data_IF_887008990785
#
_entry.id   IF_887008990785
#
_cell.length_a   1.000
_cell.length_b   1.000
_cell.length_c   1.000
_cell.angle_alpha   90.00
_cell.angle_beta   90.00
_cell.angle_gamma   90.00
#
_symmetry.space_group_name_H-M   'P 1'
#
loop_
_entity.id
_entity.type
_entity.pdbx_description
1 polymer ?
#
# COMPACT_ATOMS: atom_id res chain seq x y z
N UNK A 1 -27.66 38.15 -3.58
CA UNK A 1 -28.74 39.56 -3.66
C UNK A 1 -29.40 38.50 -4.98
N UNK A 2 -30.89 38.97 -5.04
CA UNK A 2 -31.82 38.31 -5.61
C UNK A 2 -32.28 39.29 -6.61
N UNK A 3 -31.80 38.81 -8.18
CA UNK A 3 -32.38 39.55 -9.36
C UNK A 3 -33.30 38.62 -9.49
N UNK A 4 -34.42 38.87 -9.95
CA UNK A 4 -35.35 38.27 -10.67
C UNK A 4 -35.94 36.44 -10.15
N UNK A 5 -36.81 35.92 -10.85
CA UNK A 5 -36.94 34.27 -9.65
C UNK A 5 -35.80 33.87 -10.60
N UNK A 6 -34.41 33.86 -10.68
CA UNK A 6 -33.32 33.31 -11.06
C UNK A 6 -32.43 33.40 -9.09
N UNK A 7 -32.28 32.01 -8.49
CA UNK A 7 -31.23 31.96 -7.74
C UNK A 7 -30.15 31.78 -8.12
N UNK A 8 -29.76 32.96 -8.19
CA UNK A 8 -28.47 33.20 -8.31
C UNK A 8 -27.41 32.33 -7.20
N UNK A 9 -26.45 31.27 -7.52
CA UNK A 9 -25.88 30.63 -6.94
C UNK A 9 -24.67 31.22 -6.81
N UNK A 10 -23.98 31.17 -5.32
CA UNK A 10 -22.68 32.22 -5.51
C UNK A 10 -22.02 31.12 -6.38
N UNK A 11 -20.56 31.60 -6.94
CA UNK A 11 -19.45 31.22 -7.69
C UNK A 11 -19.15 29.45 -6.54
N UNK A 12 -18.95 29.86 -5.42
CA UNK A 12 -18.26 28.52 -4.42
C UNK A 12 -19.67 27.25 -4.60
N UNK A 13 -21.21 27.48 -4.76
CA UNK A 13 -21.92 26.60 -4.93
C UNK A 13 -21.82 26.36 -6.19
N UNK A 14 -21.73 26.85 -7.37
CA UNK A 14 -21.43 26.12 -8.50
C UNK A 14 -20.52 25.41 -8.99
N UNK A 15 -19.56 25.71 -8.58
CA UNK A 15 -18.34 24.88 -8.65
C UNK A 15 -18.53 23.76 -7.70
N UNK A 16 -19.21 23.50 -6.45
CA UNK A 16 -19.47 22.40 -5.59
C UNK A 16 -20.44 21.23 -6.40
N UNK A 17 -21.52 22.15 -6.87
CA UNK A 17 -22.49 21.32 -7.61
C UNK A 17 -21.83 20.35 -8.70
N UNK A 18 -21.08 21.26 -9.78
CA UNK A 18 -20.53 21.10 -10.93
C UNK A 18 -19.47 19.66 -10.92
N UNK A 19 -18.44 19.95 -9.54
CA UNK A 19 -17.96 18.60 -9.25
C UNK A 19 -18.57 17.53 -8.73
N UNK A 20 -19.68 17.40 -7.75
CA UNK A 20 -20.50 16.76 -7.65
C UNK A 20 -21.41 15.55 -8.85
N UNK A 21 -22.15 16.49 -9.78
CA UNK A 21 -22.42 16.25 -11.26
C UNK A 21 -21.47 15.28 -11.71
N UNK A 22 -20.18 15.64 -11.78
CA UNK A 22 -19.07 14.87 -12.61
C UNK A 22 -18.81 13.52 -11.64
N UNK A 23 -19.12 13.54 -10.78
CA UNK A 23 -18.55 12.27 -9.65
C UNK A 23 -19.43 11.30 -9.84
N UNK A 24 -21.22 11.66 -9.84
CA UNK A 24 -22.21 11.37 -9.41
C UNK A 24 -22.77 10.05 -10.04
N UNK A 25 -22.69 9.93 -11.73
CA UNK A 25 -22.58 8.99 -12.47
C UNK A 25 -22.11 7.66 -12.28
N UNK A 26 -20.54 7.81 -11.49
CA UNK A 26 -19.86 6.42 -10.88
C UNK A 26 -20.26 5.82 -9.50
N UNK A 27 -21.32 6.77 -8.80
CA UNK A 27 -21.17 6.45 -7.37
C UNK A 27 -22.67 5.86 -7.31
N UNK A 28 -23.19 4.79 -6.50
CA UNK A 28 -24.21 4.02 -5.64
C UNK A 28 -24.79 5.00 -4.73
N UNK A 29 -23.76 5.69 -4.05
CA UNK A 29 -24.24 5.69 -2.51
C UNK A 29 -23.61 7.17 -2.49
N UNK A 30 -24.01 8.14 -1.45
CA UNK A 30 -23.54 9.22 -0.93
C UNK A 30 -22.29 9.22 -0.07
N UNK A 31 -21.97 7.80 0.24
CA UNK A 31 -20.80 7.67 0.81
C UNK A 31 -19.44 8.04 -0.19
N UNK A 32 -20.34 7.02 -1.87
CA UNK A 32 -19.31 6.71 -2.61
C UNK A 32 -18.62 8.12 -3.09
N UNK A 33 -19.91 9.16 -3.24
CA UNK A 33 -20.08 10.40 -3.82
C UNK A 33 -18.86 10.92 -3.30
N UNK A 34 -19.06 11.32 -1.78
CA UNK A 34 -18.06 11.87 -1.02
C UNK A 34 -16.75 11.74 -1.12
N UNK A 35 -16.50 10.48 -1.14
CA UNK A 35 -15.27 9.75 -1.34
C UNK A 35 -14.47 10.46 -2.84
N UNK A 36 -15.25 10.06 -3.19
CA UNK A 36 -14.77 10.33 -5.01
C UNK A 36 -14.49 12.13 -5.46
N UNK A 37 -15.26 12.77 -4.86
CA UNK A 37 -15.11 13.78 -4.60
C UNK A 37 -14.42 14.33 -4.06
N UNK A 38 -14.08 14.43 -2.83
CA UNK A 38 -12.82 14.43 -2.23
C UNK A 38 -11.61 14.48 -2.37
N UNK A 39 -11.22 12.88 -3.33
CA UNK A 39 -9.78 12.68 -3.47
C UNK A 39 -9.73 13.53 -5.40
N UNK A 40 -11.29 14.28 -5.30
CA UNK A 40 -11.06 14.56 -6.81
C UNK A 40 -11.27 16.29 -6.85
N UNK A 41 -10.88 16.53 -5.58
CA UNK A 41 -10.54 18.12 -4.90
C UNK A 41 -11.82 19.04 -5.05
N UNK A 42 -12.93 18.30 -4.97
CA UNK A 42 -14.35 19.51 -4.74
C UNK A 42 -14.38 19.61 -3.35
N UNK A 43 -14.65 21.16 -3.59
CA UNK A 43 -14.90 21.80 -2.29
C UNK A 43 -16.04 21.34 -1.46
N UNK A 44 -16.33 20.16 -1.05
CA UNK A 44 -17.49 19.57 -0.12
C UNK A 44 -17.15 19.54 1.67
N UNK A 45 -18.31 19.70 2.56
CA UNK A 45 -18.05 19.53 3.64
C UNK A 45 -17.32 18.53 3.93
N UNK A 46 -16.25 18.33 4.91
CA UNK A 46 -15.82 17.30 5.50
C UNK A 46 -16.42 16.20 5.96
N UNK A 47 -17.46 16.54 6.89
CA UNK A 47 -18.33 15.65 8.38
C UNK A 47 -18.76 14.23 7.26
N UNK A 48 -19.80 14.29 6.20
CA UNK A 48 -19.83 13.46 5.17
C UNK A 48 -18.48 12.43 5.02
N UNK A 49 -17.73 13.32 4.30
CA UNK A 49 -16.18 12.49 3.77
C UNK A 49 -15.80 12.07 5.02
N UNK A 50 -15.43 12.49 6.40
CA UNK A 50 -15.40 11.48 7.64
C UNK A 50 -15.83 9.85 7.53
N UNK A 51 -17.22 10.58 7.75
CA UNK A 51 -18.40 9.31 7.88
C UNK A 51 -18.03 8.10 6.83
N UNK A 52 -17.80 8.46 5.36
CA UNK A 52 -17.96 7.73 5.00
C UNK A 52 -16.49 6.69 4.66
N UNK A 53 -15.20 7.69 5.01
CA UNK A 53 -13.90 7.02 5.17
C UNK A 53 -13.90 5.91 6.21
N UNK A 54 -14.52 6.02 7.63
CA UNK A 54 -14.67 5.07 8.36
C UNK A 54 -15.85 4.25 8.49
N UNK A 55 -16.52 4.00 7.34
CA UNK A 55 -17.37 3.15 6.73
C UNK A 55 -16.51 2.56 5.39
N UNK A 56 -15.90 2.77 4.60
CA UNK A 56 -14.77 2.68 3.78
C UNK A 56 -13.35 1.46 4.70
N UNK A 57 -12.89 1.79 5.78
CA UNK A 57 -11.83 1.32 6.46
C UNK A 57 -12.34 0.16 7.45
N UNK A 58 -13.38 0.95 8.36
CA UNK A 58 -13.13 -0.82 9.58
C UNK A 58 -14.22 -1.64 8.91
N UNK A 59 -15.03 -2.05 8.32
CA UNK A 59 -15.01 -3.07 7.47
C UNK A 59 -14.40 -4.09 7.17
N UNK A 60 -13.42 -3.48 6.60
CA UNK A 60 -12.05 -4.10 5.40
C UNK A 60 -11.00 -4.17 6.68
N UNK A 61 -11.03 -3.50 7.80
CA UNK A 61 -10.18 -3.42 8.75
C UNK A 61 -10.50 -5.03 9.60
N UNK A 62 -11.22 -4.98 10.12
CA UNK A 62 -12.55 -6.54 11.12
C UNK A 62 -11.89 -7.57 9.85
N UNK A 63 -12.58 -8.01 8.40
CA UNK A 63 -11.66 -8.67 7.50
C UNK A 63 -10.25 -8.93 7.63
N UNK A 64 -9.20 -8.02 7.50
CA UNK A 64 -8.53 -8.12 7.25
C UNK A 64 -7.92 -9.17 8.97
N UNK A 65 -8.02 -8.43 9.63
CA UNK A 65 -8.05 -9.04 11.11
C UNK A 65 -8.52 -10.28 10.94
N UNK A 66 -9.50 -10.47 11.16
CA UNK A 66 -10.20 -12.10 10.69
C UNK A 66 -9.58 -12.67 9.98
N UNK A 67 -8.96 -12.43 8.35
CA UNK A 67 -7.76 -13.42 7.59
C UNK A 67 -6.74 -13.81 8.40
N UNK A 68 -6.11 -12.79 9.24
CA UNK A 68 -4.77 -12.53 9.99
C UNK A 68 -4.87 -14.10 10.84
N UNK A 69 -6.11 -13.79 11.81
CA UNK A 69 -6.16 -14.66 12.74
C UNK A 69 -6.67 -16.07 12.71
N UNK A 70 -7.26 -15.89 11.22
CA UNK A 70 -7.84 -17.35 10.24
C UNK A 70 -6.01 -18.24 10.03
N UNK A 71 -5.23 -17.29 9.67
CA UNK A 71 -3.71 -17.77 9.71
C UNK A 71 -3.16 -18.15 10.21
N UNK A 72 -3.06 -17.30 11.38
CA UNK A 72 -2.34 -17.64 12.73
C UNK A 72 -3.18 -19.10 13.27
N UNK A 73 -4.19 -19.32 13.11
CA UNK A 73 -5.02 -20.32 13.74
C UNK A 73 -4.20 -21.76 12.92
N UNK A 74 -4.06 -21.76 11.88
CA UNK A 74 -3.61 -22.79 10.29
C UNK A 74 -1.98 -23.16 10.82
N UNK A 75 -1.23 -22.35 11.23
CA UNK A 75 -0.41 -22.87 11.99
C UNK A 75 -0.03 -24.09 12.72
N UNK A 76 0.66 -24.89 12.66
CA UNK A 76 0.43 -26.29 13.48
C UNK A 76 0.78 -25.96 15.10
N UNK A 77 0.12 -26.44 16.10
CA UNK A 77 0.03 -25.99 17.27
C UNK A 77 1.61 -26.43 17.70
N UNK A 78 1.91 -27.61 17.18
CA UNK A 78 3.77 -28.19 17.09
C UNK A 78 4.73 -26.93 16.42
N UNK A 79 4.31 -25.95 15.90
CA UNK A 79 5.32 -25.33 15.55
C UNK A 79 5.61 -23.68 15.99
N UNK A 80 4.28 -23.45 16.38
CA UNK A 80 3.48 -22.46 17.23
C UNK A 80 4.56 -21.65 18.34
N UNK A 81 4.77 -20.68 18.15
CA UNK A 81 6.16 -20.30 19.12
C UNK A 81 7.25 -20.89 19.09
N UNK A 82 7.94 -21.36 18.61
CA UNK A 82 9.49 -22.17 18.65
C UNK A 82 9.86 -21.06 18.22
N UNK A 83 10.00 -20.11 17.08
CA UNK A 83 10.67 -18.97 16.86
C UNK A 83 10.76 -17.59 17.55
N UNK A 84 9.46 -18.02 18.49
CA UNK A 84 8.55 -16.04 18.98
C UNK A 84 7.58 -16.26 18.30
N UNK A 85 6.83 -15.43 19.22
CA UNK A 85 5.61 -14.84 18.53
C UNK A 85 5.49 -13.69 17.33
N UNK A 86 6.71 -12.87 17.57
CA UNK A 86 6.91 -12.35 15.86
C UNK A 86 7.20 -13.03 14.77
N UNK A 87 7.60 -14.24 14.85
CA UNK A 87 7.62 -15.45 13.65
C UNK A 87 6.00 -15.87 13.35
N UNK A 88 5.60 -16.54 13.96
CA UNK A 88 3.92 -16.54 14.21
C UNK A 88 3.03 -15.48 13.55
N UNK A 89 3.54 -14.33 13.92
CA UNK A 89 3.03 -12.81 13.35
C UNK A 89 2.96 -12.46 12.09
N UNK A 90 4.19 -13.15 11.53
CA UNK A 90 5.15 -12.51 10.14
C UNK A 90 4.48 -13.94 9.13
N UNK A 91 4.65 -14.97 9.44
CA UNK A 91 3.57 -16.02 8.92
C UNK A 91 2.01 -15.87 8.61
N UNK A 92 1.73 -15.73 9.66
CA UNK A 92 -0.08 -15.32 9.35
C UNK A 92 -0.15 -14.01 8.22
N UNK A 93 0.73 -13.00 8.53
CA UNK A 93 0.75 -11.96 7.42
C UNK A 93 1.26 -12.33 6.06
N UNK A 94 2.34 -13.07 5.83
CA UNK A 94 2.95 -13.74 4.54
C UNK A 94 1.75 -14.55 3.93
N UNK A 95 0.69 -15.84 4.35
CA UNK A 95 0.19 -16.01 4.34
C UNK A 95 -1.22 -14.81 3.70
N UNK A 96 -1.35 -14.39 4.53
CA UNK A 96 -2.16 -13.48 3.74
C UNK A 96 -1.93 -12.58 2.33
N UNK A 97 -0.27 -12.44 2.21
CA UNK A 97 0.03 -11.39 1.32
C UNK A 97 0.18 -12.40 0.15
N UNK A 98 -0.17 -14.11 0.34
CA UNK A 98 0.09 -15.14 -0.86
C UNK A 98 -1.70 -14.65 -1.57
N UNK A 99 -2.39 -14.27 -0.64
CA UNK A 99 -3.26 -13.83 -1.82
C UNK A 99 -3.34 -12.84 -3.12
N UNK A 100 -2.00 -11.71 -3.05
CA UNK A 100 -2.18 -10.93 -3.92
C UNK A 100 -1.34 -11.65 -5.15
N UNK A 101 -2.23 -11.96 -6.11
CA UNK A 101 -1.90 -13.13 -7.03
C UNK A 101 -1.07 -12.38 -7.93
N UNK A 102 -0.83 -11.32 -7.93
CA UNK A 102 -0.50 -10.45 -9.21
C UNK A 102 1.15 -10.42 -8.66
N UNK A 103 1.35 -9.79 -7.42
CA UNK A 103 2.82 -10.06 -7.08
C UNK A 103 3.40 -11.47 -6.50
N UNK A 104 2.99 -12.06 -6.39
CA UNK A 104 2.65 -13.65 -5.92
C UNK A 104 3.35 -14.08 -7.36
N UNK A 105 2.72 -14.31 -8.27
CA UNK A 105 2.49 -14.70 -9.74
C UNK A 105 3.62 -14.16 -10.17
N UNK A 106 4.35 -13.14 -9.88
CA UNK A 106 5.46 -11.98 -10.80
C UNK A 106 6.52 -12.88 -10.00
N UNK A 107 6.42 -13.14 -8.26
CA UNK A 107 7.43 -13.30 -7.53
C UNK A 107 7.85 -14.95 -7.73
N UNK A 108 6.93 -15.51 -8.34
CA UNK A 108 7.34 -17.28 -8.70
C UNK A 108 7.94 -16.98 -10.37
N UNK A 109 7.41 -16.16 -11.19
CA UNK A 109 8.16 -16.09 -12.39
C UNK A 109 9.65 -15.58 -12.47
N UNK A 110 9.64 -14.84 -11.58
CA UNK A 110 10.87 -14.06 -11.16
C UNK A 110 12.33 -15.29 -10.75
N UNK A 111 10.98 -16.18 -9.28
CA UNK A 111 12.21 -17.13 -9.03
C UNK A 111 12.53 -18.43 -10.44
N UNK A 112 11.67 -18.73 -11.11
CA UNK A 112 12.13 -19.60 -12.30
C UNK A 112 13.24 -19.27 -13.11
N UNK A 113 13.39 -17.62 -13.03
CA UNK A 113 14.70 -18.06 -13.82
C UNK A 113 15.54 -18.22 -13.54
N UNK A 114 15.83 -18.34 -12.19
CA UNK A 114 17.82 -19.43 -11.70
C UNK A 114 17.47 -20.52 -12.20
N UNK A 115 18.99 -20.77 -12.40
CA UNK A 115 19.07 -22.38 -13.23
C UNK A 115 18.42 -23.58 -12.21
N UNK A 116 18.89 -23.63 -10.84
CA UNK A 116 18.55 -24.25 -9.87
C UNK A 116 16.57 -24.21 -9.48
N UNK A 117 16.19 -23.55 -10.18
CA UNK A 117 14.53 -23.35 -9.82
C UNK A 117 13.71 -23.16 -11.42
N UNK A 118 14.33 -23.89 -12.20
CA UNK A 118 13.93 -23.24 -13.76
C UNK A 118 12.80 -25.15 -13.64
N UNK A 119 13.05 -25.90 -13.25
CA UNK A 119 12.37 -26.88 -13.05
C UNK A 119 10.97 -26.92 -12.01
N UNK A 120 11.49 -26.08 -10.72
CA UNK A 120 10.53 -26.54 -9.99
C UNK A 120 9.17 -26.41 -9.88
N UNK A 121 8.69 -26.98 -8.61
CA UNK A 121 7.04 -27.85 -9.00
C UNK A 121 6.34 -26.03 -8.38
N UNK A 122 5.10 -25.87 -8.89
CA UNK A 122 4.61 -24.60 -8.30
C UNK A 122 4.59 -24.82 -6.87
N UNK A 123 4.52 -25.92 -6.03
CA UNK A 123 4.37 -25.78 -4.85
C UNK A 123 5.74 -25.64 -3.72
N UNK A 124 6.77 -26.20 -4.59
CA UNK A 124 8.06 -25.72 -4.22
C UNK A 124 8.19 -23.98 -4.63
N UNK A 125 8.04 -23.24 -5.67
CA UNK A 125 8.09 -21.72 -5.70
C UNK A 125 6.85 -20.81 -4.58
N UNK A 126 5.87 -21.73 -4.71
CA UNK A 126 4.74 -21.04 -3.57
C UNK A 126 5.35 -21.16 -2.31
N UNK A 127 6.28 -22.28 -1.42
CA UNK A 127 7.02 -22.66 -0.78
C UNK A 127 8.25 -21.10 -0.25
N UNK A 128 8.63 -21.24 -1.50
CA UNK A 128 10.19 -19.81 -1.79
C UNK A 128 9.59 -18.40 -1.60
N UNK A 129 8.24 -18.37 -2.05
CA UNK A 129 7.64 -16.80 -2.51
C UNK A 129 7.31 -16.84 -0.92
N UNK A 130 7.19 -17.89 -0.04
CA UNK A 130 5.92 -17.47 1.32
C UNK A 130 7.18 -16.89 2.35
N UNK A 131 8.46 -18.16 2.11
CA UNK A 131 9.70 -17.94 3.04
C UNK A 131 10.34 -16.27 2.84
N UNK A 132 10.31 -15.74 1.76
CA UNK A 132 10.20 -14.25 1.26
C UNK A 132 9.63 -13.23 1.62
N UNK A 133 8.10 -13.59 2.04
CA UNK A 133 7.03 -12.72 2.12
C UNK A 133 7.37 -12.84 4.05
N UNK A 134 7.77 -13.87 4.45
CA UNK A 134 7.91 -14.01 6.16
C UNK A 134 8.73 -13.25 6.46
N UNK A 135 9.81 -13.28 5.77
CA UNK A 135 10.78 -12.40 6.48
C UNK A 135 10.77 -10.91 6.24
N UNK A 136 10.18 -10.47 5.06
CA UNK A 136 9.51 -8.82 4.85
C UNK A 136 8.85 -8.76 5.82
N UNK A 137 8.32 -9.44 6.10
CA UNK A 137 7.23 -9.47 7.34
C UNK A 137 7.39 -9.18 8.85
N UNK A 138 8.78 -9.72 8.99
CA UNK A 138 9.65 -10.10 9.97
C UNK A 138 10.14 -8.98 10.43
N UNK A 139 10.20 -8.52 12.19
CA UNK A 139 10.98 -7.36 11.89
C UNK A 139 12.64 -6.90 11.84
N UNK A 140 13.24 -7.81 11.12
CA UNK A 140 14.53 -7.34 10.61
C UNK A 140 14.59 -8.79 9.14
N UNK A 141 15.44 -8.56 8.55
CA UNK A 141 15.66 -9.03 7.62
C UNK A 141 17.00 -10.21 7.73
N UNK A 142 17.00 -11.50 7.51
CA UNK A 142 18.15 -12.84 7.76
C UNK A 142 18.97 -12.35 6.76
N UNK A 143 20.14 -10.99 6.91
CA UNK A 143 21.12 -10.87 5.82
C UNK A 143 22.23 -11.90 5.83
N UNK A 144 22.21 -12.77 6.74
CA UNK A 144 23.59 -13.25 6.95
C UNK A 144 22.99 -14.83 6.07
N UNK A 145 21.85 -15.06 5.93
CA UNK A 145 21.17 -16.21 5.24
C UNK A 145 21.79 -16.08 3.93
N UNK A 146 22.40 -16.67 3.45
CA UNK A 146 22.62 -16.94 1.53
C UNK A 146 21.66 -17.35 0.91
N UNK A 147 20.80 -18.21 1.14
CA UNK A 147 20.09 -19.04 0.59
C UNK A 147 18.66 -18.03 0.76
N UNK A 148 18.38 -17.37 1.58
CA UNK A 148 17.40 -16.70 1.92
C UNK A 148 17.78 -16.02 1.01
N UNK A 149 18.73 -14.71 0.67
CA UNK A 149 18.80 -13.43 0.33
C UNK A 149 19.06 -13.99 -0.97
N UNK A 150 19.60 -14.82 -2.20
CA UNK A 150 19.59 -15.20 -3.10
C UNK A 150 17.61 -15.18 -3.71
N UNK A 151 16.80 -16.13 -2.66
CA UNK A 151 15.72 -16.41 -3.06
C UNK A 151 14.47 -14.35 -3.38
N UNK A 152 15.22 -13.67 -2.07
CA UNK A 152 14.67 -12.44 -1.86
C UNK A 152 15.33 -11.55 -3.51
N UNK A 153 16.46 -12.06 -3.68
CA UNK A 153 17.24 -10.87 -4.88
C UNK A 153 16.65 -11.62 -6.11
N UNK A 154 16.09 -12.72 -6.00
CA UNK A 154 15.03 -13.35 -7.56
C UNK A 154 14.45 -12.61 -7.41
N UNK A 155 13.31 -13.37 -6.02
CA UNK A 155 11.83 -12.90 -6.27
C UNK A 155 11.89 -11.51 -6.92
N UNK A 156 12.70 -10.67 -6.41
CA UNK A 156 12.35 -9.09 -6.70
C UNK A 156 13.19 -8.40 -7.97
N UNK A 157 13.80 -9.71 -8.34
CA UNK A 157 14.53 -9.62 -9.96
C UNK A 157 15.03 -7.99 -10.03
N UNK A 158 15.45 -7.23 -9.50
CA UNK A 158 16.43 -6.06 -9.30
C UNK A 158 16.76 -6.12 -11.31
N UNK A 159 17.77 -7.33 -10.99
CA UNK A 159 18.56 -7.32 -12.08
C UNK A 159 18.03 -7.28 -13.03
N UNK A 160 17.08 -7.97 -13.50
CA UNK A 160 16.26 -8.12 -14.69
C UNK A 160 15.04 -6.76 -14.95
N UNK A 161 14.72 -6.40 -16.53
CA UNK A 161 13.77 -5.51 -16.15
C UNK A 161 12.50 -6.60 -16.30
N UNK A 162 11.45 -6.62 -15.42
CA UNK A 162 10.38 -7.67 -15.58
C UNK A 162 9.14 -7.02 -16.88
N UNK A 163 9.06 -7.83 -17.18
CA UNK A 163 7.81 -8.15 -18.16
C UNK A 163 6.61 -6.81 -17.40
N UNK A 164 6.42 -5.89 -17.53
CA UNK A 164 5.27 -5.23 -17.64
C UNK A 164 4.63 -4.75 -16.31
N UNK A 165 5.30 -5.39 -15.20
CA UNK A 165 4.57 -4.94 -13.94
C UNK A 165 6.02 -5.12 -12.77
N UNK A 166 5.66 -4.24 -11.94
CA UNK A 166 5.88 -3.77 -10.32
C UNK A 166 5.35 -4.63 -9.48
N UNK A 167 4.65 -5.26 -9.25
CA UNK A 167 3.72 -6.00 -8.31
C UNK A 167 4.32 -6.25 -7.31
N UNK A 168 5.40 -7.27 -7.49
CA UNK A 168 6.24 -8.15 -6.82
C UNK A 168 7.22 -6.91 -5.56
N UNK A 169 7.47 -5.98 -6.17
CA UNK A 169 8.38 -4.36 -5.46
C UNK A 169 7.28 -3.55 -4.82
N UNK A 170 6.35 -3.34 -5.39
CA UNK A 170 5.07 -2.85 -4.78
C UNK A 170 4.65 -2.98 -3.19
N UNK A 171 4.65 -4.61 -3.19
CA UNK A 171 4.40 -5.64 -2.52
C UNK A 171 5.05 -5.92 -0.88
N UNK A 172 6.61 -5.98 -1.96
CA UNK A 172 7.99 -6.09 -0.77
C UNK A 172 8.39 -4.51 -0.22
N UNK A 173 8.44 -3.23 -0.97
CA UNK A 173 8.00 -2.06 0.01
C UNK A 173 6.97 -1.76 0.97
N UNK A 174 5.70 -2.19 0.53
CA UNK A 174 4.85 -2.29 1.91
C UNK A 174 5.19 -2.96 2.90
N UNK A 175 5.36 -4.54 2.74
CA UNK A 175 5.62 -5.06 3.89
C UNK A 175 7.42 -4.57 4.71
N UNK A 176 7.98 -4.61 3.95
CA UNK A 176 9.23 -3.32 4.21
C UNK A 176 8.87 -2.85 4.96
N UNK A 177 8.21 -1.23 4.67
CA UNK A 177 7.93 -0.38 5.41
C UNK A 177 7.13 -1.06 6.84
N UNK A 178 6.53 -1.90 6.75
CA UNK A 178 5.88 -2.13 8.11
C UNK A 178 6.93 -2.16 9.22
N UNK A 179 8.14 -3.52 8.55
CA UNK A 179 9.08 -3.51 9.67
C UNK A 179 9.84 -2.94 10.02
N UNK A 180 10.26 -1.34 8.98
CA UNK A 180 11.03 -0.19 9.58
C UNK A 180 10.51 0.68 11.46
N UNK A 181 9.10 0.37 10.27
CA UNK A 181 8.03 1.06 11.36
C UNK A 181 7.82 0.47 12.86
N UNK A 182 8.41 -0.69 13.38
CA UNK A 182 8.60 -1.50 14.56
C UNK A 182 7.23 -1.40 15.15
N UNK A 183 6.82 -2.73 13.95
CA UNK A 183 5.30 -3.06 14.13
C UNK A 183 4.69 -3.20 15.65
N UNK A 184 3.74 -2.11 15.75
CA UNK A 184 2.83 -2.33 17.13
C UNK A 184 1.40 -2.13 16.31
N UNK A 185 0.80 -3.50 17.14
CA UNK A 185 -1.00 -3.21 16.74
C UNK A 185 -1.41 -2.15 16.95
N UNK A 186 -2.28 -1.94 16.70
CA UNK A 186 -3.03 -0.81 17.30
C UNK A 186 -4.46 -1.48 17.03
N UNK A 187 -5.23 -0.99 18.27
CA UNK A 187 -6.60 -1.43 17.99
C UNK A 187 -7.26 -0.51 17.28
N UNK A 188 -8.95 -1.15 17.52
CA UNK A 188 -9.63 -0.80 16.16
C UNK A 188 -10.20 0.49 17.10
N UNK A 189 -10.43 1.22 18.24
CA UNK A 189 -10.71 1.68 18.93
C UNK A 189 -9.35 3.08 18.70
N UNK A 190 -8.56 2.67 18.86
CA UNK A 190 -7.40 3.53 18.70
C UNK A 190 -7.30 4.14 17.49
N UNK A 191 -7.57 3.59 16.18
CA UNK A 191 -7.41 3.92 15.25
C UNK A 191 -8.96 4.81 15.16
N UNK A 192 -9.72 4.28 15.61
CA UNK A 192 -10.79 5.58 15.43
C UNK A 192 -10.53 6.74 16.19
N UNK A 193 -10.01 6.61 17.74
CA UNK A 193 -9.53 7.93 18.62
C UNK A 193 -8.62 8.68 17.51
N UNK A 194 -7.85 8.15 16.93
CA UNK A 194 -6.82 9.06 16.08
C UNK A 194 -7.51 9.48 15.25
N UNK A 195 -7.83 8.94 14.07
CA UNK A 195 -8.62 9.49 13.26
C UNK A 195 -9.41 10.70 13.31
N UNK A 196 -10.18 10.37 14.50
CA UNK A 196 -11.10 11.63 14.93
C UNK A 196 -10.94 12.60 15.64
N UNK A 197 -9.29 12.52 16.10
CA UNK A 197 -8.18 13.53 16.42
C UNK A 197 -7.73 14.36 15.16
N UNK A 198 -8.25 13.92 14.08
CA UNK A 198 -7.51 14.81 12.82
C UNK A 198 -8.25 16.14 12.64
N UNK A 199 -7.72 17.05 12.54
CA UNK A 199 -8.43 18.52 12.38
C UNK A 199 -8.70 18.42 10.92
N UNK A 200 -10.00 19.20 10.26
CA UNK A 200 -10.19 19.69 8.89
C UNK A 200 -9.26 20.20 8.13
N UNK A 201 -8.55 20.97 8.48
CA UNK A 201 -7.16 20.67 7.31
C UNK A 201 -5.98 20.48 8.12
N UNK A 202 -6.17 19.29 8.66
CA UNK A 202 -5.11 18.37 8.07
C UNK A 202 -5.70 16.64 7.26
N UNK A 203 -6.50 16.27 7.78
CA UNK A 203 -8.08 15.88 6.68
C UNK A 203 -7.17 15.97 4.99
N UNK A 204 -6.86 17.64 5.05
CA UNK A 204 -7.21 17.91 3.66
C UNK A 204 -5.73 17.50 3.36
N UNK A 205 -4.43 17.80 3.86
CA UNK A 205 -3.36 17.73 3.95
C UNK A 205 -3.05 15.99 4.08
N UNK A 206 -3.60 15.46 4.32
CA UNK A 206 -3.71 13.79 4.63
C UNK A 206 -4.01 12.84 2.94
N UNK A 207 -5.29 13.69 2.54
CA UNK A 207 -5.77 13.75 1.35
C UNK A 207 -4.47 13.99 -0.25
N UNK A 208 -3.55 14.85 0.15
CA UNK A 208 -2.60 15.02 -0.60
C UNK A 208 -1.49 14.20 -0.20
N UNK A 209 -0.97 13.82 1.19
CA UNK A 209 0.05 12.81 0.41
C UNK A 209 -0.92 11.65 0.49
N UNK A 210 -1.86 10.95 0.50
CA UNK A 210 -2.16 9.51 -0.04
C UNK A 210 -2.38 9.32 -1.92
N UNK A 211 -2.21 11.00 -2.21
CA UNK A 211 -2.80 11.02 -3.38
C UNK A 211 -1.13 10.96 -4.23
N UNK A 212 -0.14 11.87 -3.45
CA UNK A 212 1.25 11.46 -3.88
C UNK A 212 1.95 9.99 -3.89
N UNK A 213 1.46 9.56 -2.50
CA UNK A 213 1.73 8.17 -2.93
C UNK A 213 1.09 7.17 -3.47
N UNK A 214 -0.14 7.25 -4.07
CA UNK A 214 -0.66 6.74 -5.55
C UNK A 214 0.09 6.81 -6.45
N UNK A 215 -0.04 7.88 -6.73
CA UNK A 215 1.14 9.14 -8.12
C UNK A 215 2.17 8.19 -7.85
N UNK A 216 2.84 8.09 -6.91
CA UNK A 216 4.41 7.08 -6.43
C UNK A 216 4.41 5.54 -6.73
N UNK A 217 3.31 5.07 -6.62
CA UNK A 217 3.56 3.73 -6.87
C UNK A 217 2.19 3.48 -8.19
N UNK A 218 1.87 3.97 -8.92
CA UNK A 218 1.32 3.99 -10.03
C UNK A 218 2.74 4.48 -11.09
N UNK A 219 2.96 5.36 -10.92
CA UNK A 219 5.09 5.75 -11.49
C UNK A 219 5.86 4.53 -11.53
N UNK A 220 5.71 4.05 -10.22
CA UNK A 220 6.52 2.60 -10.34
C UNK A 220 5.97 1.74 -11.12
N UNK A 221 4.86 1.47 -11.01
CA UNK A 221 4.29 -0.17 -11.37
C UNK A 221 4.00 0.26 -12.94
N UNK A 222 3.96 1.35 -13.07
CA UNK A 222 3.95 1.85 -14.92
C UNK A 222 5.12 1.78 -15.67
N UNK A 223 5.95 1.74 -14.40
CA UNK A 223 7.71 1.48 -15.30
C UNK A 223 8.14 3.55 -15.75
N UNK A 224 7.20 3.80 -14.94
CA UNK A 224 7.28 5.22 -15.53
C UNK A 224 7.20 5.95 -16.35
N UNK A 225 6.07 5.01 -17.34
CA UNK A 225 5.43 5.50 -18.60
C UNK A 225 4.43 6.48 -18.09
N UNK A 226 3.09 6.63 -16.83
CA UNK A 226 2.33 6.88 -16.42
C UNK A 226 2.95 7.70 -15.14
N UNK A 227 2.14 8.96 -15.03
CA UNK A 227 2.83 10.45 -13.91
C UNK A 227 1.67 10.14 -12.83
N UNK A 228 0.64 10.12 -13.33
CA UNK A 228 -0.49 10.62 -12.33
C UNK A 228 -1.36 9.27 -11.95
N UNK A 229 -1.91 8.84 -10.97
CA UNK A 229 -2.98 7.62 -10.97
C UNK A 229 -4.46 8.31 -10.86
N UNK A 230 -5.37 7.98 -11.52
CA UNK A 230 -6.34 8.59 -11.43
C UNK A 230 -7.31 8.04 -10.74
N UNK A 231 -8.19 8.62 -9.61
CA UNK A 231 -8.79 8.34 -8.62
C UNK A 231 -10.26 8.69 -9.15
N UNK A 232 -10.64 7.60 -10.49
CA UNK A 232 -11.92 7.94 -11.47
C UNK A 232 -12.68 7.09 -10.79
N UNK A 233 -12.63 5.77 -10.24
CA UNK A 233 -13.42 5.13 -9.58
C UNK A 233 -14.05 4.91 -8.22
N UNK A 234 -15.07 4.13 -8.18
CA UNK A 234 -15.48 4.22 -6.81
C UNK A 234 -14.58 3.32 -5.48
N UNK A 235 -14.07 2.15 -6.49
CA UNK A 235 -12.92 1.63 -5.91
C UNK A 235 -11.41 1.67 -5.78
N UNK A 236 -11.05 2.77 -6.77
CA UNK A 236 -10.09 3.53 -6.39
C UNK A 236 -10.25 4.63 -5.25
N UNK A 237 -11.46 5.40 -5.41
CA UNK A 237 -11.37 6.25 -3.95
C UNK A 237 -11.52 5.77 -2.55
N UNK A 238 -12.21 4.57 -2.27
CA UNK A 238 -12.58 3.68 -1.27
C UNK A 238 -10.75 3.10 -1.04
N UNK A 239 -10.13 2.64 -1.52
CA UNK A 239 -8.62 2.39 -1.60
C UNK A 239 -8.08 3.59 -1.11
N UNK A 240 -7.98 4.57 -1.78
CA UNK A 240 -7.45 5.47 -1.19
C UNK A 240 -7.95 6.68 0.20
N UNK A 241 -9.46 5.85 0.59
CA UNK A 241 -9.89 6.72 2.19
C UNK A 241 -9.10 5.58 2.92
N UNK A 242 -9.15 4.14 2.51
CA UNK A 242 -8.42 3.71 3.75
C UNK A 242 -6.95 3.96 3.78
N UNK A 243 -6.08 3.99 2.46
CA UNK A 243 -4.75 4.20 2.59
C UNK A 243 -4.74 5.43 3.99
N UNK A 244 -5.74 6.62 3.60
CA UNK A 244 -5.96 7.73 4.64
C UNK A 244 -6.10 7.41 6.17
N UNK A 245 -6.66 6.94 6.48
CA UNK A 245 -7.16 6.07 7.40
C UNK A 245 -6.39 5.72 8.22
N UNK A 246 -5.64 4.28 7.83
CA UNK A 246 -4.47 3.98 8.44
C UNK A 246 -3.38 4.73 8.45
N UNK A 247 -2.89 5.51 7.64
CA UNK A 247 -2.00 6.40 7.59
C UNK A 247 -2.12 6.99 8.99
N UNK A 248 -3.23 7.59 9.53
CA UNK A 248 -3.29 8.63 10.61
C UNK A 248 -3.13 8.14 11.80
N UNK A 249 -2.50 6.98 11.97
CA UNK A 249 -2.73 5.78 13.32
C UNK A 249 -0.99 5.39 12.65
N UNK A 250 -0.67 5.05 10.92
CA UNK A 250 1.28 4.53 10.97
C UNK A 250 1.97 5.49 11.27
N UNK A 251 1.64 6.77 10.81
CA UNK A 251 2.55 8.12 10.82
C UNK A 251 2.73 7.84 12.09
N UNK A 252 2.34 7.50 13.53
CA UNK A 252 3.51 7.79 14.53
C UNK A 252 4.07 7.00 15.19
N UNK A 253 4.50 5.57 14.11
CA UNK A 253 5.53 4.97 13.88
C UNK A 253 7.09 5.01 12.91
N UNK A 254 6.64 6.68 12.62
CA UNK A 254 7.64 7.11 11.96
C UNK A 254 8.39 8.47 12.14
N UNK A 255 9.43 8.98 12.14
CA UNK A 255 9.78 10.59 12.08
C UNK A 255 8.62 11.48 11.72
N UNK A 256 8.34 12.42 12.78
CA UNK A 256 7.39 13.45 12.64
C UNK A 256 7.59 14.10 11.15
N UNK A 257 6.71 14.64 10.49
CA UNK A 257 6.72 14.42 9.18
C UNK A 257 6.78 13.88 7.87
N UNK A 258 7.31 12.33 8.37
CA UNK A 258 7.22 11.31 7.48
C UNK A 258 6.20 11.52 6.38
N UNK A 259 5.99 10.91 4.91
CA UNK A 259 5.14 10.65 4.12
C UNK A 259 5.34 10.00 3.83
N UNK A 260 3.84 8.89 3.57
CA UNK A 260 3.26 7.73 2.82
C UNK A 260 4.43 7.08 1.72
N UNK A 261 4.56 8.15 1.20
CA UNK A 261 4.91 7.81 -0.62
C UNK A 261 6.68 7.92 -0.58
N UNK A 262 7.14 8.48 0.92
CA UNK A 262 8.11 8.50 0.85
C UNK A 262 9.19 6.95 1.46
N UNK A 263 8.05 6.88 2.71
CA UNK A 263 8.40 5.94 3.37
C UNK A 263 8.28 4.15 2.31
N UNK A 264 7.40 4.72 1.78
CA UNK A 264 7.38 2.95 0.75
C UNK A 264 8.60 3.28 -0.18
N UNK A 265 9.19 4.68 -0.96
CA UNK A 265 10.26 4.41 -1.47
C UNK A 265 11.89 4.39 -0.63
N UNK A 266 11.38 4.92 0.33
CA UNK A 266 12.75 4.56 1.56
C UNK A 266 13.19 2.91 1.18
N UNK A 267 12.01 2.18 1.80
CA UNK A 267 11.77 0.60 2.20
C UNK A 267 12.39 0.20 0.34
N UNK A 268 12.28 0.67 -0.55
CA UNK A 268 12.13 -0.18 -1.32
C UNK A 268 13.44 0.39 -2.10
N UNK A 269 14.04 1.59 -1.92
CA UNK A 269 15.91 2.01 -1.81
C UNK A 269 16.33 0.77 -1.01
N UNK A 270 16.13 0.72 0.07
CA UNK A 270 16.70 0.05 0.99
C UNK A 270 17.01 -1.88 0.63
N UNK A 271 15.56 -1.91 0.33
CA UNK A 271 15.38 -3.33 -0.38
C UNK A 271 16.41 -3.59 -1.75
N UNK A 272 16.83 -2.61 -2.25
CA UNK A 272 17.53 -2.72 -3.21
C UNK A 272 18.77 -1.96 -3.15
N UNK A 273 19.32 -1.93 -2.16
CA UNK A 273 20.84 -1.76 -1.74
C UNK A 273 21.07 -3.23 -1.05
N UNK A 274 20.30 -3.72 -0.75
CA UNK A 274 20.20 -5.00 0.21
C UNK A 274 20.52 -6.24 -1.08
N UNK A 275 19.85 -6.12 -2.23
CA UNK A 275 19.81 -6.95 -3.47
C UNK A 275 20.85 -6.75 -4.39
N UNK A 276 21.29 -5.57 -4.73
CA UNK A 276 21.60 -5.41 -6.26
C UNK A 276 23.64 -5.06 -6.25
N UNK A 277 24.08 -6.11 -5.35
CA UNK A 277 25.31 -6.14 -4.65
C UNK A 277 26.37 -6.43 -5.81
N UNK A 278 25.66 -6.51 -6.95
CA UNK A 278 26.45 -7.06 -8.39
C UNK A 278 25.94 -6.59 -9.59
N UNK A 279 26.23 -5.26 -9.80
CA UNK A 279 25.98 -4.00 -10.78
C UNK A 279 25.68 -4.17 -11.92
N UNK A 280 24.61 -5.68 -12.39
CA UNK A 280 24.15 -5.92 -13.61
C UNK A 280 22.60 -5.67 -13.75
N UNK A 281 21.97 -5.11 -12.47
CA UNK A 281 20.91 -5.22 -12.72
C UNK A 281 20.18 -3.52 -13.57
N UNK A 282 18.58 -3.28 -13.10
CA UNK A 282 18.00 -2.07 -13.44
C UNK A 282 19.22 -1.03 -12.99
N UNK A 283 20.05 -0.82 -14.03
CA UNK A 283 21.16 0.54 -13.68
C UNK A 283 20.90 1.15 -12.84
N UNK A 284 21.52 1.93 -12.27
CA UNK A 284 21.47 2.44 -10.55
C UNK A 284 21.10 3.94 -11.32
N UNK A 285 21.16 4.73 -12.20
CA UNK A 285 20.35 5.88 -13.10
C UNK A 285 19.22 5.61 -13.43
N UNK A 286 18.48 4.36 -13.28
CA UNK A 286 16.88 3.74 -13.91
C UNK A 286 15.90 3.80 -13.07
N UNK A 287 17.13 2.90 -11.81
CA UNK A 287 16.35 2.62 -10.81
C UNK A 287 15.95 4.13 -10.28
N UNK A 288 17.03 5.06 -9.63
CA UNK A 288 16.89 6.34 -9.23
C UNK A 288 16.13 7.26 -9.73
N UNK A 289 16.06 7.64 -11.26
CA UNK A 289 15.27 8.19 -12.01
C UNK A 289 13.18 7.78 -11.82
N UNK A 290 13.44 6.70 -10.67
CA UNK A 290 11.94 6.17 -10.59
C UNK A 290 11.16 6.30 -9.02
N UNK A 291 12.69 6.27 -8.28
CA UNK A 291 12.63 6.04 -6.88
C UNK A 291 13.15 7.77 -6.62
N UNK A 292 13.29 8.85 -7.27
CA UNK A 292 13.75 10.01 -6.37
C UNK A 292 12.36 10.90 -6.52
N UNK A 293 12.03 11.85 -5.38
CA UNK A 293 11.25 12.05 -4.88
C UNK A 293 11.16 13.10 -5.95
N UNK A 294 10.77 13.91 -6.44
CA UNK A 294 10.66 15.14 -7.63
C UNK A 294 10.53 16.61 -6.60
N UNK A 295 11.21 17.39 -6.46
CA UNK A 295 11.22 19.23 -6.32
C UNK A 295 9.87 19.66 -6.75
#
# INVERSE_FOLDING_TARGET
MKIGSIKVHTPQTVVLVAGLLACAPLCRTNDDLALLAFFNEVPLPLAPVRAALLKAYFPEYSKARERKGEALQKIPAEHRGQEGRWYDCAEAAAFVDMENRTAVQQMRDNLRRRHDLATASRAELDQRVCGVLIWLNAPALPTDDSVFMADLRAAMAFADPPEQSRAAWLLAAHCHSEQLAERTETSGMERLEAFLAVSDEELQFLREQVRESLDAMWHMASEGRCRRFDVGSVSTARMAGRMLVEWTTARRAHPPGSRPAQVLVDSLRSLWSLCSTDSVGEGRAAFQRRVEPRR
#
